data_IF_353397827718
#
_entry.id   IF_353397827718
#
_cell.length_a   1.000
_cell.length_b   1.000
_cell.length_c   1.000
_cell.angle_alpha   90.00
_cell.angle_beta   90.00
_cell.angle_gamma   90.00
#
_symmetry.space_group_name_H-M   'P 1'
#
loop_
_entity.id
_entity.type
_entity.pdbx_description
1 polymer ?
#
# COMPACT_ATOMS: atom_id res chain seq x y z
N UNK A 1 17.77 -9.00 -12.20
CA UNK A 1 16.49 -9.24 -12.34
C UNK A 1 16.05 -8.94 -11.65
N UNK A 2 15.83 -9.65 -9.65
CA UNK A 2 14.90 -9.48 -9.05
C UNK A 2 15.51 -8.23 -8.12
N UNK A 3 16.80 -7.47 -8.07
CA UNK A 3 16.83 -6.48 -7.64
C UNK A 3 16.35 -5.03 -8.49
N UNK A 4 16.19 -5.15 -9.67
CA UNK A 4 15.92 -4.10 -10.86
C UNK A 4 14.63 -4.50 -10.10
N UNK A 5 13.48 -5.58 -10.15
CA UNK A 5 12.40 -5.05 -10.20
C UNK A 5 11.61 -4.64 -8.35
N UNK A 6 12.90 -4.88 -7.40
CA UNK A 6 12.32 -4.32 -5.72
C UNK A 6 12.76 -3.43 -6.06
N UNK A 7 13.95 -2.49 -6.62
CA UNK A 7 14.25 -1.14 -7.22
C UNK A 7 13.20 -0.63 -7.78
N UNK A 8 12.48 -1.00 -8.88
CA UNK A 8 11.58 -0.40 -9.61
C UNK A 8 10.03 0.03 -9.21
N UNK A 9 9.90 -1.26 -7.76
CA UNK A 9 8.37 -1.48 -7.16
C UNK A 9 8.38 -0.01 -5.89
N UNK A 10 10.17 0.24 -5.13
CA UNK A 10 10.20 1.04 -4.43
C UNK A 10 9.76 2.18 -4.87
N UNK A 11 10.30 2.76 -6.01
CA UNK A 11 10.25 4.23 -7.16
C UNK A 11 9.14 4.32 -7.49
N UNK A 12 7.94 2.86 -8.20
CA UNK A 12 6.66 3.37 -8.28
C UNK A 12 5.88 3.85 -7.05
N UNK A 13 6.25 2.99 -5.70
CA UNK A 13 5.35 3.38 -4.42
C UNK A 13 5.83 4.23 -3.85
N UNK A 14 6.74 4.89 -3.95
CA UNK A 14 7.57 6.71 -4.03
C UNK A 14 6.31 7.46 -4.23
N UNK A 15 6.66 7.39 -6.27
CA UNK A 15 5.90 7.95 -6.83
C UNK A 15 4.44 8.57 -6.79
N UNK A 16 3.95 6.88 -6.31
CA UNK A 16 2.40 6.67 -6.33
C UNK A 16 1.90 7.49 -4.76
N UNK A 17 2.40 6.81 -3.85
CA UNK A 17 2.36 7.74 -2.69
C UNK A 17 2.37 9.25 -2.94
N UNK A 18 3.22 9.79 -3.29
CA UNK A 18 3.23 11.70 -3.80
C UNK A 18 2.36 11.70 -3.98
N UNK A 19 1.92 11.21 -5.20
CA UNK A 19 1.01 11.69 -6.07
C UNK A 19 -0.47 11.75 -5.58
N UNK A 20 -1.03 9.99 -4.50
CA UNK A 20 -2.46 10.19 -3.83
C UNK A 20 -2.13 11.05 -2.73
N UNK A 21 -0.79 11.24 -2.15
CA UNK A 21 -0.75 12.15 -0.90
C UNK A 21 -1.54 13.71 -1.63
N UNK A 22 -0.87 13.96 -3.02
CA UNK A 22 -0.94 15.75 -2.88
C UNK A 22 -2.10 15.44 -3.44
N UNK A 23 -2.27 14.87 -4.53
CA UNK A 23 -3.65 15.32 -5.73
C UNK A 23 -4.78 14.21 -5.12
N UNK A 24 -4.55 13.15 -4.51
CA UNK A 24 -6.09 12.65 -3.81
C UNK A 24 -6.61 12.86 -2.78
N UNK A 25 -5.58 12.51 -1.61
CA UNK A 25 -6.27 12.83 -0.43
C UNK A 25 -6.40 14.32 -0.29
N UNK A 26 -5.29 15.16 -0.39
CA UNK A 26 -5.42 16.66 -0.21
C UNK A 26 -6.93 17.37 -1.13
N UNK A 27 -7.47 16.62 -2.16
CA UNK A 27 -8.79 17.32 -2.47
C UNK A 27 -10.18 16.58 -2.03
N UNK A 28 -9.56 15.49 -1.13
CA UNK A 28 -10.91 14.64 -0.35
C UNK A 28 -11.56 15.37 0.69
N UNK A 29 -12.54 16.21 0.30
CA UNK A 29 -13.15 16.63 1.76
C UNK A 29 -13.55 15.51 3.14
N UNK A 30 -13.50 14.38 3.18
CA UNK A 30 -13.88 13.76 3.92
C UNK A 30 -12.33 13.03 4.90
N UNK A 31 -11.47 12.82 3.88
CA UNK A 31 -10.04 12.68 4.68
C UNK A 31 -9.97 13.67 5.31
N UNK A 32 -10.09 15.19 5.05
CA UNK A 32 -10.10 16.39 5.65
C UNK A 32 -10.52 16.51 6.90
N UNK A 33 -11.67 16.20 6.33
CA UNK A 33 -12.48 16.09 7.97
C UNK A 33 -12.27 15.00 8.81
N UNK A 34 -11.70 14.10 8.46
CA UNK A 34 -10.71 13.18 9.24
C UNK A 34 -10.15 13.29 10.11
N UNK A 35 -8.95 14.17 9.18
CA UNK A 35 -7.74 14.45 9.97
C UNK A 35 -7.64 15.82 10.98
N UNK A 36 -8.81 16.42 10.65
CA UNK A 36 -9.84 17.44 11.58
C UNK A 36 -10.04 17.14 13.03
N UNK A 37 -10.69 15.75 12.54
CA UNK A 37 -11.32 15.06 13.80
C UNK A 37 -10.48 14.28 14.54
N UNK A 38 -9.91 13.55 14.12
CA UNK A 38 -8.38 12.57 15.12
C UNK A 38 -7.45 14.38 15.65
N UNK A 39 -7.56 15.18 15.17
CA UNK A 39 -6.96 16.51 15.74
C UNK A 39 -7.10 16.93 17.16
N UNK A 40 -8.54 17.21 17.20
CA UNK A 40 -9.66 17.48 17.84
C UNK A 40 -9.15 16.88 18.81
N UNK A 41 -9.67 15.60 18.63
CA UNK A 41 -9.38 14.34 19.85
C UNK A 41 -8.47 14.29 20.67
N UNK A 42 -7.58 14.15 19.96
CA UNK A 42 -5.98 14.36 20.34
C UNK A 42 -5.20 15.31 21.37
N UNK A 43 -6.28 16.86 20.91
CA UNK A 43 -6.00 17.83 21.51
C UNK A 43 -6.99 17.58 22.88
N UNK A 44 -8.13 17.18 22.79
CA UNK A 44 -9.13 16.91 24.31
C UNK A 44 -7.90 16.09 24.86
N UNK A 45 -7.71 14.96 24.47
CA UNK A 45 -7.10 13.56 25.26
C UNK A 45 -5.60 14.49 25.98
N UNK A 46 -4.58 14.79 25.32
CA UNK A 46 -3.82 16.17 25.94
C UNK A 46 -3.63 16.87 26.76
N UNK A 47 -5.00 17.64 26.72
CA UNK A 47 -5.70 18.63 27.97
C UNK A 47 -5.47 18.11 28.84
N UNK A 48 -6.31 16.29 28.91
CA UNK A 48 -6.61 15.50 30.14
C UNK A 48 -6.06 14.86 30.72
N UNK A 49 -4.69 14.26 29.68
CA UNK A 49 -3.66 13.33 30.21
C UNK A 49 -2.50 14.29 31.47
N UNK A 50 -1.95 13.93 32.29
CA UNK A 50 -0.74 14.25 33.08
C UNK A 50 0.48 13.89 31.86
N UNK A 51 1.59 15.16 32.12
CA UNK A 51 2.48 15.51 31.47
C UNK A 51 3.75 14.45 31.61
N UNK A 52 3.56 13.53 32.36
CA UNK A 52 3.91 12.61 32.86
C UNK A 52 4.02 11.31 32.06
N UNK A 53 2.96 11.59 31.09
CA UNK A 53 2.33 10.31 30.53
C UNK A 53 2.19 10.55 29.05
N UNK A 54 2.34 11.67 28.86
CA UNK A 54 2.89 12.28 27.28
C UNK A 54 3.87 11.46 26.53
N UNK A 55 4.43 11.49 26.89
CA UNK A 55 6.07 11.10 26.12
C UNK A 55 5.56 9.30 26.06
N UNK A 56 4.62 8.20 26.69
CA UNK A 56 4.26 7.51 26.62
C UNK A 56 3.21 7.24 25.57
N UNK A 57 2.15 8.42 25.43
CA UNK A 57 1.27 8.18 24.31
C UNK A 57 2.29 8.90 23.18
N UNK A 58 2.69 9.39 23.14
CA UNK A 58 3.83 9.89 22.09
C UNK A 58 4.63 8.49 21.24
N UNK A 59 5.05 7.59 22.19
CA UNK A 59 5.89 6.32 21.57
C UNK A 59 4.91 5.08 21.34
N UNK A 60 3.73 5.24 22.13
CA UNK A 60 2.79 4.45 21.84
C UNK A 60 2.20 4.97 20.39
N UNK A 61 1.60 6.09 19.96
CA UNK A 61 0.94 6.62 18.53
C UNK A 61 2.11 6.08 17.74
N UNK A 62 3.87 6.67 17.87
CA UNK A 62 4.57 6.29 16.78
C UNK A 62 4.63 4.49 16.68
N UNK A 63 4.79 3.79 17.78
CA UNK A 63 4.91 2.41 17.32
C UNK A 63 4.13 1.94 16.45
N UNK A 64 2.29 2.09 16.80
CA UNK A 64 0.83 2.31 16.13
C UNK A 64 1.34 2.45 15.15
N UNK A 65 1.65 3.44 14.32
CA UNK A 65 1.91 3.87 13.33
C UNK A 65 3.09 3.07 12.16
N UNK A 66 4.29 3.09 12.80
CA UNK A 66 4.97 2.44 12.13
C UNK A 66 4.49 0.53 11.73
N UNK A 67 3.64 -0.18 12.82
CA UNK A 67 3.17 -0.95 12.50
C UNK A 67 2.25 -0.95 11.38
N UNK A 68 1.55 -0.25 11.44
CA UNK A 68 0.65 -0.03 9.88
C UNK A 68 1.29 0.24 9.34
N UNK A 69 2.29 1.08 8.74
CA UNK A 69 3.18 1.22 8.01
C UNK A 69 3.47 -0.22 7.14
N UNK A 70 4.43 -0.67 8.24
CA UNK A 70 4.82 -2.16 7.87
C UNK A 70 3.96 -2.67 7.18
N UNK A 71 2.54 -3.06 8.05
CA UNK A 71 2.05 -4.10 7.51
C UNK A 71 1.26 -3.53 6.04
N UNK A 72 0.94 -2.66 5.87
CA UNK A 72 0.71 -2.24 4.55
C UNK A 72 1.71 -1.87 3.31
N UNK A 73 3.10 -2.05 3.54
CA UNK A 73 4.04 -2.18 2.68
C UNK A 73 4.22 -3.69 2.49
N UNK A 74 4.54 -4.67 3.22
CA UNK A 74 3.81 -6.33 3.33
C UNK A 74 2.74 -6.42 2.27
N UNK A 75 1.58 -5.75 2.56
CA UNK A 75 0.30 -6.42 2.07
C UNK A 75 0.80 -5.55 0.52
N UNK A 76 0.91 -4.04 0.00
CA UNK A 76 0.98 -4.29 -0.63
C UNK A 76 2.19 -4.94 -1.96
N UNK A 77 3.50 -5.08 -1.66
CA UNK A 77 4.62 -5.45 -1.99
C UNK A 77 3.86 -7.20 -2.21
N UNK A 78 3.20 -7.63 -1.23
CA UNK A 78 2.78 -9.35 -1.46
C UNK A 78 1.72 -8.91 -3.32
N UNK A 79 0.84 -8.01 -3.25
CA UNK A 79 -0.37 -7.99 -3.77
C UNK A 79 -0.22 -7.92 -5.16
N UNK A 80 1.07 -7.13 -5.00
CA UNK A 80 1.94 -6.67 -6.07
C UNK A 80 2.42 -7.56 -7.17
N UNK A 81 3.19 -8.50 -5.98
CA UNK A 81 3.92 -9.73 -6.71
C UNK A 81 2.86 -11.00 -7.40
N UNK A 82 1.86 -10.98 -6.52
CA UNK A 82 0.50 -11.91 -6.64
C UNK A 82 -0.07 -11.20 -7.94
N UNK A 83 -0.42 -10.39 -8.44
CA UNK A 83 -1.04 -10.17 -9.94
C UNK A 83 0.47 -10.05 -11.11
N UNK A 84 1.45 -10.09 -10.87
CA UNK A 84 2.32 -10.09 -11.40
C UNK A 84 2.64 -11.36 -12.02
N UNK A 85 2.30 -12.28 -10.78
CA UNK A 85 2.17 -14.30 -11.00
C UNK A 85 0.63 -14.24 -11.44
N UNK A 86 -0.34 -13.56 -11.59
CA UNK A 86 -1.69 -14.32 -12.10
C UNK A 86 -1.43 -13.36 -13.69
N UNK A 87 -0.96 -12.56 -14.24
CA UNK A 87 -0.48 -12.00 -15.19
C UNK A 87 0.16 -13.44 -16.33
N UNK A 88 1.27 -13.45 -15.32
CA UNK A 88 2.02 -14.64 -16.11
C UNK A 88 1.45 -15.98 -16.48
N UNK A 89 0.16 -16.30 -15.52
CA UNK A 89 -0.61 -17.55 -15.48
C UNK A 89 -1.56 -17.14 -16.51
N UNK A 90 -2.15 -16.16 -16.57
CA UNK A 90 -2.90 -16.08 -17.87
C UNK A 90 -2.23 -16.03 -19.22
N UNK A 91 -1.29 -15.92 -19.28
CA UNK A 91 -0.14 -15.53 -20.35
C UNK A 91 0.00 -17.21 -20.69
N UNK A 92 0.17 -18.01 -19.75
CA UNK A 92 1.19 -18.57 -20.08
C UNK A 92 -0.43 -19.95 -20.49
N UNK A 93 -1.89 -20.08 -20.22
CA UNK A 93 -2.65 -20.38 -20.92
C UNK A 93 -3.28 -19.64 -21.66
N UNK A 94 -3.16 -18.84 -22.26
CA UNK A 94 -3.19 -17.91 -23.60
C UNK A 94 -2.51 -18.13 -24.86
N UNK A 95 -1.12 -18.89 -24.45
CA UNK A 95 -0.25 -19.11 -25.63
C UNK A 95 -0.42 -20.69 -25.47
N UNK A 96 -0.74 -21.01 -24.18
CA UNK A 96 -1.17 -23.19 -24.42
C UNK A 96 -2.55 -22.94 -25.38
N UNK A 97 -3.56 -22.13 -25.46
CA UNK A 97 -4.48 -21.81 -25.85
C UNK A 97 -4.13 -22.07 -27.44
N UNK A 98 -4.03 -20.90 -27.93
CA UNK A 98 -3.10 -20.16 -29.03
C UNK A 98 -1.61 -21.73 -29.96
N UNK A 99 -0.99 -21.96 -29.47
CA UNK A 99 0.12 -23.18 -29.80
C UNK A 99 -0.50 -24.53 -30.06
N UNK A 100 -1.42 -24.76 -29.60
CA UNK A 100 -1.94 -26.33 -29.26
C UNK A 100 -2.83 -26.55 -30.28
N UNK A 101 -3.80 -25.44 -30.67
CA UNK A 101 -4.73 -25.74 -32.03
C UNK A 101 -4.25 -25.89 -32.83
N UNK A 102 -2.74 -25.60 -33.03
CA UNK A 102 -2.58 -25.76 -34.88
C UNK A 102 -1.41 -27.05 -35.38
N UNK A 103 -1.40 -28.34 -34.05
CA UNK A 103 -1.36 -29.30 -34.14
C UNK A 103 -2.10 -30.49 -34.57
N UNK A 104 -3.49 -30.31 -34.17
CA UNK A 104 -4.98 -30.83 -34.11
C UNK A 104 -5.67 -31.71 -36.00
N UNK A 105 -5.19 -30.84 -36.70
CA UNK A 105 -5.25 -31.01 -38.04
C UNK A 105 -3.97 -31.46 -38.78
N UNK A 106 -4.02 -32.79 -39.09
CA UNK A 106 -3.90 -33.72 -39.55
C UNK A 106 -3.23 -35.24 -39.05
N UNK A 107 -4.49 -36.36 -38.98
CA UNK A 107 -4.38 -37.91 -38.56
C UNK A 107 -5.81 -37.68 -39.30
#
# INVERSE_FOLDING_TARGET
MLKDLEHYFDCFVGKRTEEIGQVVLMKNLYYKELVNTKRCSFQEMMRSIPDSCQELLFDFEDKANYQAAFANEIIYRQGFLDGLNLRNTTLINHVHEHFVGEFEENV
#
